data_IF_961690720394
#
_entry.id   IF_961690720394
#
_cell.length_a   1.000
_cell.length_b   1.000
_cell.length_c   1.000
_cell.angle_alpha   90.00
_cell.angle_beta   90.00
_cell.angle_gamma   90.00
#
_symmetry.space_group_name_H-M   'P 1'
#
loop_
_entity.id
_entity.type
_entity.pdbx_description
1 polymer ?
#
# COMPACT_ATOMS: atom_id res chain seq x y z
N UNK A 1 -16.75 1.22 1.82
CA UNK A 1 -15.43 0.96 1.84
C UNK A 1 -13.68 1.53 2.76
N UNK A 2 -13.49 0.93 3.57
CA UNK A 2 -12.43 1.36 4.43
C UNK A 2 -11.03 1.63 3.22
N UNK A 3 -10.81 2.12 2.51
CA UNK A 3 -9.51 2.30 2.16
C UNK A 3 -8.39 2.34 2.68
N UNK A 4 -7.44 1.42 2.59
CA UNK A 4 -6.07 1.43 3.38
C UNK A 4 -5.08 2.38 2.65
N UNK A 5 -4.61 3.41 2.34
CA UNK A 5 -3.81 3.82 1.20
C UNK A 5 -2.64 3.23 1.97
N UNK A 6 -1.41 2.07 1.35
CA UNK A 6 -0.34 1.56 0.99
C UNK A 6 0.94 2.73 1.24
N UNK A 7 1.52 2.20 1.84
CA UNK A 7 2.86 2.81 1.76
C UNK A 7 3.72 4.02 1.97
N UNK A 8 4.58 3.94 2.92
CA UNK A 8 5.13 5.51 3.01
C UNK A 8 4.62 6.76 3.83
N UNK A 9 4.65 6.91 5.02
CA UNK A 9 4.49 8.39 5.69
C UNK A 9 5.75 9.13 5.49
N UNK A 10 6.92 8.63 5.19
CA UNK A 10 8.18 8.93 5.56
C UNK A 10 8.91 9.75 4.43
N UNK A 11 8.19 9.62 3.39
CA UNK A 11 9.38 9.76 1.83
C UNK A 11 7.99 10.70 1.40
N UNK A 12 7.08 11.13 1.42
CA UNK A 12 6.24 12.47 1.77
C UNK A 12 6.77 13.78 2.31
N UNK A 13 7.55 13.09 2.69
CA UNK A 13 7.90 15.29 3.85
C UNK A 13 7.64 16.43 2.90
N UNK A 14 8.54 16.14 1.53
CA UNK A 14 8.86 16.79 0.48
C UNK A 14 8.25 16.84 -0.53
N UNK A 15 7.09 16.43 -0.65
CA UNK A 15 5.72 16.67 -1.24
C UNK A 15 5.36 18.24 -0.70
N UNK A 16 4.42 18.39 -1.74
CA UNK A 16 3.50 19.38 -1.38
C UNK A 16 2.06 18.80 -0.99
N UNK A 17 1.05 19.43 -0.55
CA UNK A 17 0.12 18.80 -0.24
C UNK A 17 -0.60 18.18 -1.11
N UNK A 18 -0.73 19.04 -2.29
CA UNK A 18 -1.64 18.58 -3.43
C UNK A 18 -1.18 17.41 -4.36
N UNK A 19 0.49 16.85 -3.92
CA UNK A 19 1.01 16.19 -4.41
C UNK A 19 1.03 15.05 -3.79
N UNK A 20 0.94 15.14 -2.16
CA UNK A 20 0.77 14.51 -1.46
C UNK A 20 -0.73 13.82 -2.05
N UNK A 21 -1.69 14.19 -1.90
CA UNK A 21 -3.18 13.76 -1.75
C UNK A 21 -3.34 12.90 -3.44
N UNK A 22 -2.81 13.44 -4.58
CA UNK A 22 -2.39 12.84 -5.95
C UNK A 22 -2.15 11.65 -5.35
N UNK A 23 -0.89 11.50 -4.88
CA UNK A 23 -0.29 10.10 -4.92
C UNK A 23 -0.57 9.52 -3.77
N UNK A 24 -1.34 9.84 -2.80
CA UNK A 24 -2.54 8.67 -1.27
C UNK A 24 -3.63 8.45 -2.47
N UNK A 25 -4.01 9.26 -3.75
CA UNK A 25 -5.30 8.86 -4.24
C UNK A 25 -4.73 8.18 -6.20
N UNK A 26 -3.52 8.00 -5.74
CA UNK A 26 -3.23 7.18 -7.12
C UNK A 26 -3.79 5.54 -7.23
N UNK A 27 -4.96 5.58 -8.25
CA UNK A 27 -5.93 4.74 -8.23
C UNK A 27 -5.21 3.28 -8.04
N UNK A 28 -3.56 2.89 -9.00
CA UNK A 28 -3.28 1.79 -8.81
C UNK A 28 -2.68 0.96 -7.54
N UNK A 29 -2.34 2.25 -6.07
CA UNK A 29 -2.44 2.06 -4.80
C UNK A 29 -3.41 2.00 -4.05
N UNK A 30 -4.55 2.04 -4.59
CA UNK A 30 -6.39 1.41 -4.14
C UNK A 30 -6.51 -0.05 -4.32
N UNK A 31 -6.50 -0.66 -3.40
CA UNK A 31 -6.75 -2.02 -2.75
C UNK A 31 -8.09 -2.29 -2.58
N UNK A 32 -9.11 -2.62 -2.91
CA UNK A 32 -10.72 -3.18 -2.32
C UNK A 32 -9.89 -4.29 -1.57
N UNK A 33 -10.21 -4.41 -0.06
CA UNK A 33 -10.12 -5.24 0.97
C UNK A 33 -11.89 -5.20 1.60
N UNK A 34 -12.50 -6.67 1.94
CA UNK A 34 -13.50 -6.77 2.84
C UNK A 34 -13.44 -5.70 3.96
N UNK A 35 -14.07 -5.43 4.99
CA UNK A 35 -14.27 -5.00 5.95
C UNK A 35 -13.23 -5.23 7.15
N UNK A 36 -13.67 -6.70 6.80
CA UNK A 36 -12.84 -7.39 8.11
C UNK A 36 -11.38 -7.57 7.60
N UNK A 37 -10.98 -7.77 6.50
CA UNK A 37 -9.63 -8.29 5.84
C UNK A 37 -9.14 -6.91 5.72
N UNK A 38 -9.52 -5.93 5.80
CA UNK A 38 -8.75 -4.13 6.22
C UNK A 38 -8.42 -4.07 7.61
N UNK A 39 -9.66 -4.71 8.30
CA UNK A 39 -9.56 -4.43 9.69
C UNK A 39 -8.59 -5.38 10.41
N UNK A 40 -8.32 -6.27 10.06
CA UNK A 40 -7.37 -7.50 9.91
C UNK A 40 -6.03 -7.20 10.03
N UNK A 41 -5.48 -6.91 8.26
CA UNK A 41 -4.47 -6.43 8.16
C UNK A 41 -4.01 -5.20 8.67
N UNK A 42 -4.61 -4.48 8.90
CA UNK A 42 -4.80 -3.05 9.32
C UNK A 42 -3.11 -2.14 8.83
N UNK A 43 -2.74 -1.67 9.08
CA UNK A 43 -1.09 -0.97 8.63
C UNK A 43 0.25 -2.38 8.42
N UNK A 44 -0.19 -3.18 8.62
CA UNK A 44 0.48 -4.48 8.37
C UNK A 44 1.19 -4.56 6.32
N UNK A 45 2.06 -4.78 6.06
CA UNK A 45 2.44 -5.03 4.62
C UNK A 45 1.54 -6.71 3.99
N UNK A 46 1.14 -6.71 3.13
CA UNK A 46 0.70 -8.66 3.03
C UNK A 46 2.15 -9.35 2.86
N UNK A 47 3.38 -9.18 3.41
CA UNK A 47 4.53 -9.57 3.87
C UNK A 47 4.34 -10.06 5.21
N UNK A 48 3.57 -9.02 5.72
CA UNK A 48 3.31 -9.20 7.42
C UNK A 48 2.14 -9.92 7.73
N UNK A 49 1.36 -10.11 6.93
CA UNK A 49 -0.08 -10.32 7.20
C UNK A 49 -0.45 -11.24 6.61
N UNK A 50 -0.13 -12.51 7.82
CA UNK A 50 0.00 -13.72 7.50
C UNK A 50 -1.75 -14.61 7.98
N UNK A 51 -1.94 -14.05 8.95
CA UNK A 51 -3.27 -14.61 9.43
C UNK A 51 -4.46 -13.59 10.26
N UNK A 52 -5.94 -13.96 10.24
CA UNK A 52 -6.83 -13.34 10.79
C UNK A 52 -6.43 -13.78 12.17
N UNK A 53 -5.82 -12.77 12.84
CA UNK A 53 -5.42 -13.22 14.61
C UNK A 53 -6.73 -13.08 15.54
N UNK A 54 -7.83 -12.70 15.06
CA UNK A 54 -9.15 -13.13 15.79
C UNK A 54 -9.72 -14.60 15.86
N UNK A 55 -9.63 -14.67 14.44
CA UNK A 55 -10.25 -16.25 14.40
C UNK A 55 -9.02 -17.42 13.77
N UNK A 56 -7.96 -16.84 13.90
CA UNK A 56 -6.51 -18.02 13.59
C UNK A 56 -6.63 -18.96 12.62
N UNK A 57 -7.22 -17.81 11.54
CA UNK A 57 -7.35 -18.24 9.96
C UNK A 57 -6.28 -17.76 9.63
N UNK A 58 -5.52 -18.25 8.69
CA UNK A 58 -4.42 -18.67 7.55
C UNK A 58 -4.79 -17.38 6.44
N UNK A 59 -3.93 -16.19 6.21
CA UNK A 59 -4.97 -15.99 5.13
C UNK A 59 -4.46 -16.62 3.71
N UNK A 60 -5.22 -16.79 3.07
CA UNK A 60 -5.07 -17.47 1.24
C UNK A 60 -3.63 -17.00 0.93
N UNK A 61 -2.49 -18.58 0.88
CA UNK A 61 -1.86 -18.55 0.15
C UNK A 61 -1.52 -17.75 -0.89
N UNK A 62 -2.24 -18.14 -2.28
CA UNK A 62 -2.62 -17.42 -2.97
C UNK A 62 -2.75 -15.87 -3.05
N UNK A 63 -3.87 -15.48 -2.63
CA UNK A 63 -3.95 -13.88 -2.61
C UNK A 63 -2.76 -13.24 -1.88
N UNK A 64 -2.12 -14.12 -0.90
CA UNK A 64 -1.20 -13.30 -0.30
C UNK A 64 0.02 -13.36 -1.67
N UNK A 65 0.61 -14.34 -2.09
CA UNK A 65 1.95 -13.97 -2.66
C UNK A 65 1.47 -13.10 -4.17
N UNK A 66 0.46 -13.22 -4.33
CA UNK A 66 0.20 -12.13 -5.36
C UNK A 66 0.14 -10.92 -5.02
N UNK A 67 -0.28 -10.35 -3.70
CA UNK A 67 -0.48 -9.25 -3.18
C UNK A 67 0.81 -8.66 -2.80
N UNK A 68 2.27 -9.28 -2.13
CA UNK A 68 3.26 -9.32 -1.86
C UNK A 68 3.97 -8.73 -3.14
N UNK A 69 4.10 -9.53 -4.51
CA UNK A 69 4.25 -9.10 -5.56
C UNK A 69 3.86 -7.67 -6.36
N UNK A 70 2.26 -7.70 -6.32
CA UNK A 70 1.48 -6.34 -6.43
C UNK A 70 2.35 -5.18 -6.09
N UNK A 71 2.28 -5.45 -4.31
CA UNK A 71 2.82 -4.31 -3.71
C UNK A 71 4.64 -3.66 -3.58
N UNK A 72 5.27 -5.11 -4.14
CA UNK A 72 6.83 -4.31 -4.54
C UNK A 72 6.95 -3.69 -5.89
N UNK A 73 5.88 -4.14 -6.87
CA UNK A 73 5.76 -3.77 -8.23
C UNK A 73 5.32 -1.80 -7.83
N UNK A 74 4.35 -1.36 -7.25
CA UNK A 74 3.67 -0.25 -6.41
C UNK A 74 4.50 0.14 -5.44
N UNK A 75 5.35 -0.17 -5.17
CA UNK A 75 7.20 0.29 -4.14
C UNK A 75 7.86 1.15 -5.43
N UNK A 76 7.71 0.47 -6.02
CA UNK A 76 8.75 1.02 -7.31
C UNK A 76 8.45 2.14 -7.99
N UNK A 77 7.03 1.86 -8.52
CA UNK A 77 6.26 3.03 -9.70
C UNK A 77 6.17 4.20 -8.04
N UNK A 78 5.90 4.19 -7.59
CA UNK A 78 5.43 5.50 -6.19
C UNK A 78 6.75 6.20 -5.92
N UNK A 79 7.70 5.48 -5.98
CA UNK A 79 9.03 5.73 -5.49
C UNK A 79 9.65 6.51 -6.68
N UNK A 80 9.19 6.11 -7.82
CA UNK A 80 9.74 6.95 -9.21
C UNK A 80 8.52 8.35 -9.72
N UNK A 81 7.17 8.04 -9.11
CA UNK A 81 6.45 9.04 -9.42
C UNK A 81 7.04 10.42 -8.05
N UNK A 82 7.22 9.74 -6.81
CA UNK A 82 7.92 10.59 -6.06
C UNK A 82 9.23 11.57 -6.46
N UNK A 83 9.98 10.86 -7.04
CA UNK A 83 11.46 11.21 -7.48
C UNK A 83 11.61 11.96 -8.71
N UNK A 84 10.18 12.03 -9.79
CA UNK A 84 9.75 12.73 -10.90
C UNK A 84 9.21 14.21 -9.97
N UNK A 85 8.45 14.03 -9.21
CA UNK A 85 7.86 15.43 -8.93
C UNK A 85 9.07 16.10 -7.50
N UNK A 86 9.85 15.39 -7.24
CA UNK A 86 11.15 16.54 -6.46
C UNK A 86 12.08 16.67 -7.74
N UNK A 87 11.65 16.78 -8.81
CA UNK A 87 12.85 17.17 -9.77
C UNK A 87 14.10 16.63 -9.86
N UNK A 88 13.85 15.23 -9.34
CA UNK A 88 15.44 14.53 -9.22
C UNK A 88 15.22 13.29 -10.43
N UNK A 89 15.70 14.47 -11.92
CA UNK A 89 15.99 13.20 -13.08
C UNK A 89 17.18 12.72 -12.78
N UNK A 90 16.89 11.37 -13.41
CA UNK A 90 18.05 10.36 -12.82
C UNK A 90 19.02 10.43 -14.60
#
# INVERSE_FOLDING_TARGET
MDVEIFIYSIFCYKLDYKQQIDLLNYEKNIMGLSRSANASKNNKSYLEWEEYKKEGIKVDSTFRNRMIKKEAELEKEIQHKIDELRGRDF
#
